data_IF_027132881391
#
_entry.id   IF_027132881391
#
_cell.length_a   1.000
_cell.length_b   1.000
_cell.length_c   1.000
_cell.angle_alpha   90.00
_cell.angle_beta   90.00
_cell.angle_gamma   90.00
#
_symmetry.space_group_name_H-M   'P 1'
#
loop_
_entity.id
_entity.type
_entity.pdbx_description
1 polymer ?
#
# COMPACT_ATOMS: atom_id res chain seq x y z
N UNK A 1 -20.20 -10.46 21.77
CA UNK A 1 -21.66 -10.65 20.70
C UNK A 1 -21.47 -11.99 20.43
N UNK A 2 -22.22 -12.89 19.86
CA UNK A 2 -22.09 -14.00 18.87
C UNK A 2 -21.95 -13.14 17.78
N UNK A 3 -20.84 -13.29 16.46
CA UNK A 3 -21.74 -13.18 14.96
C UNK A 3 -22.42 -13.93 14.57
N UNK A 4 -23.51 -13.91 14.81
CA UNK A 4 -25.10 -14.69 14.27
C UNK A 4 -25.21 -14.49 12.52
N UNK A 5 -24.27 -14.20 12.11
CA UNK A 5 -24.22 -13.90 10.64
C UNK A 5 -23.47 -14.45 9.90
N UNK A 6 -22.91 -15.60 9.96
CA UNK A 6 -21.44 -16.22 9.35
C UNK A 6 -21.42 -15.66 7.75
N UNK A 7 -20.54 -14.95 6.98
CA UNK A 7 -19.80 -14.73 6.00
C UNK A 7 -20.75 -15.49 4.72
N UNK A 8 -21.00 -17.09 5.29
CA UNK A 8 -21.41 -18.05 4.11
C UNK A 8 -22.86 -17.67 3.85
N UNK A 9 -23.60 -17.20 4.96
CA UNK A 9 -24.86 -17.44 4.92
C UNK A 9 -25.14 -15.74 4.22
N UNK A 10 -24.79 -14.69 4.86
CA UNK A 10 -24.84 -13.41 4.00
C UNK A 10 -24.07 -13.59 2.55
N UNK A 11 -23.33 -14.08 1.60
CA UNK A 11 -22.96 -14.76 0.49
C UNK A 11 -24.37 -15.19 -0.16
N UNK A 12 -24.67 -16.36 0.60
CA UNK A 12 -25.95 -17.20 -0.14
C UNK A 12 -27.09 -16.08 -0.48
N UNK A 13 -27.47 -15.38 0.76
CA UNK A 13 -28.68 -14.55 0.84
C UNK A 13 -28.43 -13.66 -0.58
N UNK A 14 -27.38 -12.38 -0.28
CA UNK A 14 -27.07 -11.76 -1.30
C UNK A 14 -27.10 -12.90 -3.13
N UNK A 15 -26.35 -13.97 -2.90
CA UNK A 15 -26.96 -14.58 -4.38
C UNK A 15 -28.56 -14.36 -4.52
N UNK A 16 -28.74 -15.17 -3.42
CA UNK A 16 -30.32 -15.44 -4.45
C UNK A 16 -31.27 -14.16 -3.98
N UNK A 17 -30.79 -13.13 -3.69
CA UNK A 17 -31.95 -11.28 -3.21
C UNK A 17 -31.04 -10.64 -5.05
N UNK A 18 -29.80 -10.69 -5.02
CA UNK A 18 -29.07 -9.71 -6.23
C UNK A 18 -28.17 -10.17 -6.43
N UNK A 19 -28.72 -11.51 -7.48
CA UNK A 19 -27.35 -12.39 -8.81
C UNK A 19 -26.91 -11.63 -9.71
N UNK A 20 -27.34 -10.58 -10.04
CA UNK A 20 -26.71 -9.47 -11.56
C UNK A 20 -25.84 -8.87 -10.76
N UNK A 21 -25.89 -8.17 -9.08
CA UNK A 21 -25.26 -7.45 -8.61
C UNK A 21 -24.38 -8.09 -8.05
N UNK A 22 -24.02 -9.31 -7.39
CA UNK A 22 -23.27 -10.11 -7.42
C UNK A 22 -22.40 -10.72 -8.45
N UNK A 23 -22.82 -10.79 -9.38
CA UNK A 23 -22.19 -11.16 -11.09
C UNK A 23 -21.24 -10.04 -11.36
N UNK A 24 -22.07 -9.05 -11.11
CA UNK A 24 -21.35 -7.76 -11.57
C UNK A 24 -20.06 -7.34 -10.93
N UNK A 25 -19.99 -7.57 -9.76
CA UNK A 25 -18.88 -7.33 -8.27
C UNK A 25 -18.02 -8.92 -8.65
N UNK A 26 -17.98 -9.51 -9.31
CA UNK A 26 -17.15 -10.58 -10.07
C UNK A 26 -16.48 -10.50 -11.15
N UNK A 27 -17.22 -9.98 -11.92
CA UNK A 27 -16.45 -9.45 -13.35
C UNK A 27 -15.64 -8.14 -13.49
N UNK A 28 -15.82 -7.29 -12.05
CA UNK A 28 -15.05 -6.46 -11.82
C UNK A 28 -13.84 -6.22 -11.25
N UNK A 29 -13.22 -7.66 -11.61
CA UNK A 29 -11.42 -7.61 -11.54
C UNK A 29 -11.14 -5.92 -11.94
N UNK A 30 -10.54 -5.72 -10.61
CA UNK A 30 -9.97 -4.37 -11.07
C UNK A 30 -9.10 -5.14 -12.02
N UNK A 31 -8.85 -3.97 -13.08
CA UNK A 31 -7.90 -4.02 -14.12
C UNK A 31 -6.91 -3.35 -13.40
N UNK A 32 -6.14 -3.69 -13.37
CA UNK A 32 -4.49 -3.18 -13.05
C UNK A 32 -4.07 -2.71 -14.03
N UNK A 33 -4.20 -1.41 -13.63
CA UNK A 33 -3.42 -0.20 -14.82
C UNK A 33 -1.86 -0.69 -14.69
N UNK A 34 -1.10 -1.27 -15.46
CA UNK A 34 -0.09 -1.49 -15.55
C UNK A 34 0.75 -0.20 -15.29
N UNK A 35 1.73 -0.28 -13.86
CA UNK A 35 2.33 0.94 -13.56
C UNK A 35 3.21 1.07 -14.02
N UNK A 36 3.55 2.08 -15.22
CA UNK A 36 4.56 2.69 -15.94
C UNK A 36 5.92 3.57 -15.67
N UNK A 37 6.82 3.50 -15.64
CA UNK A 37 8.06 4.18 -15.14
C UNK A 37 8.92 4.72 -16.10
N UNK A 38 9.60 5.51 -16.59
CA UNK A 38 10.00 5.88 -17.75
C UNK A 38 11.55 5.72 -17.87
N UNK A 39 11.69 5.69 -16.32
CA UNK A 39 13.55 5.84 -16.22
C UNK A 39 13.41 5.70 -14.95
N UNK A 40 14.93 5.22 -14.47
CA UNK A 40 15.29 4.86 -12.56
C UNK A 40 15.35 6.28 -11.81
N UNK A 41 14.95 5.90 -11.18
CA UNK A 41 14.83 7.27 -9.94
C UNK A 41 13.37 8.32 -10.70
N UNK A 42 12.91 8.02 -11.47
CA UNK A 42 11.67 9.36 -12.09
C UNK A 42 10.31 8.97 -11.22
N UNK A 43 10.38 7.83 -10.46
CA UNK A 43 9.54 7.80 -9.43
C UNK A 43 9.50 6.83 -8.50
N UNK A 44 9.26 7.61 -7.22
CA UNK A 44 9.43 6.66 -5.82
C UNK A 44 8.28 6.39 -5.20
N UNK A 45 8.25 5.03 -5.20
CA UNK A 45 6.93 4.40 -4.16
C UNK A 45 7.23 4.10 -2.75
N UNK A 46 6.16 5.06 -1.89
CA UNK A 46 6.58 4.69 -0.87
C UNK A 46 5.59 4.25 -0.36
N UNK A 47 5.81 2.94 0.67
CA UNK A 47 4.72 1.90 0.89
C UNK A 47 5.40 2.11 2.60
N UNK A 48 3.50 1.97 3.61
CA UNK A 48 3.79 1.88 5.14
C UNK A 48 3.65 1.28 5.65
N UNK A 49 4.37 0.26 6.48
CA UNK A 49 3.80 -1.14 6.79
C UNK A 49 3.47 -0.70 8.09
N UNK A 50 1.62 -1.05 8.97
CA UNK A 50 0.98 -1.13 9.66
C UNK A 50 1.03 -2.48 10.36
N UNK A 51 0.65 -3.62 9.26
CA UNK A 51 0.72 -4.91 10.23
C UNK A 51 1.33 -5.55 11.58
N UNK A 52 2.36 -4.63 11.93
CA UNK A 52 3.87 -5.46 13.06
C UNK A 52 3.38 -4.17 13.98
N UNK A 53 2.28 -3.09 13.92
CA UNK A 53 2.37 -1.92 14.84
C UNK A 53 2.20 -2.63 16.70
N UNK A 54 1.59 -3.63 16.58
CA UNK A 54 1.30 -3.90 17.67
C UNK A 54 2.59 -4.46 18.60
N UNK A 55 3.57 -5.02 17.54
CA UNK A 55 4.70 -5.24 18.56
C UNK A 55 5.51 -3.97 18.29
N UNK A 56 5.53 -2.38 17.80
CA UNK A 56 6.17 -1.23 18.17
C UNK A 56 7.43 -1.19 16.73
N UNK A 57 6.70 -2.36 15.88
CA UNK A 57 7.23 -1.70 14.17
C UNK A 57 6.34 -1.92 13.65
N UNK A 58 6.71 -0.38 13.34
CA UNK A 58 6.47 0.08 12.15
C UNK A 58 7.45 0.76 10.89
N UNK A 59 6.68 0.02 9.86
CA UNK A 59 7.89 -0.19 8.69
C UNK A 59 7.83 0.74 7.66
N UNK A 60 9.13 1.37 6.90
CA UNK A 60 8.90 2.32 5.86
C UNK A 60 9.63 1.83 4.82
N UNK A 61 8.77 1.64 3.74
CA UNK A 61 9.54 1.15 2.95
C UNK A 61 9.98 2.04 1.30
N UNK A 62 10.28 2.13 0.76
CA UNK A 62 10.52 2.97 -0.39
C UNK A 62 11.46 2.02 -1.60
N UNK A 63 10.52 2.14 -2.60
CA UNK A 63 11.28 1.41 -3.98
C UNK A 63 11.29 2.10 -5.45
N UNK A 64 12.06 2.18 -5.73
CA UNK A 64 11.89 2.23 -7.79
C UNK A 64 11.05 1.35 -8.10
N UNK A 65 10.06 1.31 -9.12
CA UNK A 65 9.24 0.96 -9.28
C UNK A 65 9.78 0.18 -10.51
N UNK A 66 10.93 1.17 -11.30
CA UNK A 66 11.22 1.08 -13.09
C UNK A 66 12.40 -0.44 -12.60
N UNK A 67 13.17 -0.26 -11.79
CA UNK A 67 14.16 -1.36 -11.58
C UNK A 67 13.99 -2.61 -10.27
N UNK A 68 12.85 -2.24 -9.53
CA UNK A 68 12.14 -2.78 -8.59
C UNK A 68 13.79 -2.79 -7.77
N UNK A 69 14.09 -1.74 -7.36
CA UNK A 69 15.34 -1.68 -5.96
C UNK A 69 14.65 -1.48 -4.96
N UNK A 70 15.31 -1.23 -3.97
CA UNK A 70 14.55 -0.76 -2.33
C UNK A 70 15.29 0.48 -2.37
N UNK A 71 15.26 1.74 -2.17
CA UNK A 71 15.63 2.57 -2.11
C UNK A 71 16.41 2.75 -0.56
N UNK A 72 14.92 2.46 0.46
CA UNK A 72 15.66 2.57 1.37
C UNK A 72 14.36 1.35 2.75
N UNK A 73 15.04 0.94 3.06
CA UNK A 73 13.76 0.13 4.11
C UNK A 73 14.05 0.66 5.45
N UNK A 74 13.08 1.09 6.36
CA UNK A 74 13.33 2.01 8.06
C UNK A 74 12.35 1.54 8.90
N UNK A 75 12.94 1.02 10.42
CA UNK A 75 11.99 0.42 11.28
C UNK A 75 11.71 1.90 12.00
N UNK A 76 10.81 1.99 12.95
CA UNK A 76 10.73 3.11 14.05
C UNK A 76 9.23 2.83 14.83
N UNK A 77 9.39 3.47 15.58
CA UNK A 77 8.67 2.75 16.47
C UNK A 77 6.84 3.46 16.20
N UNK A 78 6.98 4.66 15.55
CA UNK A 78 5.68 5.73 14.72
C UNK A 78 5.46 5.50 13.20
N UNK A 79 4.63 5.53 12.90
CA UNK A 79 4.51 5.98 10.98
C UNK A 79 3.69 7.81 10.91
N UNK A 80 3.46 8.17 12.15
CA UNK A 80 2.82 9.59 12.31
C UNK A 80 3.60 10.91 12.26
N UNK A 81 4.71 10.42 12.18
CA UNK A 81 5.43 11.54 12.18
C UNK A 81 6.37 11.75 11.00
N UNK A 82 5.49 12.70 9.84
CA UNK A 82 6.35 13.48 8.32
C UNK A 82 7.54 13.73 8.28
N UNK A 83 8.57 14.39 9.57
CA UNK A 83 9.48 14.59 9.71
C UNK A 83 10.85 13.40 9.31
N UNK A 84 10.18 12.97 9.88
CA UNK A 84 11.19 11.64 9.53
C UNK A 84 11.15 10.82 8.15
N UNK A 85 10.11 11.16 7.31
CA UNK A 85 9.87 10.63 6.41
C UNK A 85 10.40 11.85 5.05
N UNK A 86 10.87 12.94 5.89
CA UNK A 86 11.77 13.77 4.75
C UNK A 86 12.95 13.50 4.78
N UNK A 87 13.61 13.18 6.27
CA UNK A 87 14.43 13.05 7.17
C UNK A 87 15.28 12.14 6.01
N UNK A 88 14.52 10.76 6.01
CA UNK A 88 14.46 10.00 5.13
C UNK A 88 15.15 9.73 3.80
N UNK A 89 14.14 10.50 3.14
CA UNK A 89 14.12 10.99 1.83
C UNK A 89 15.43 11.99 1.69
N UNK A 90 16.00 13.25 2.49
CA UNK A 90 17.30 13.64 2.29
C UNK A 90 18.13 13.10 2.40
N UNK A 91 18.19 11.88 3.63
CA UNK A 91 19.26 10.85 3.62
C UNK A 91 19.71 10.08 2.47
N UNK A 92 18.69 9.40 1.77
CA UNK A 92 18.71 8.82 0.73
C UNK A 92 19.34 9.49 -0.96
N UNK A 93 18.57 11.04 -0.76
CA UNK A 93 18.92 11.99 -1.75
C UNK A 93 20.32 11.94 -1.61
N UNK A 94 20.98 12.52 -0.59
CA UNK A 94 22.70 12.18 -0.51
C UNK A 94 23.28 11.01 -0.68
N UNK A 95 23.17 10.38 -0.25
CA UNK A 95 23.66 8.82 -1.11
C UNK A 95 23.24 8.68 -2.48
N UNK A 96 22.58 9.34 -3.02
CA UNK A 96 22.24 8.59 -4.76
C UNK A 96 23.31 9.86 -5.22
N UNK A 97 23.15 11.24 -4.90
CA UNK A 97 23.78 12.44 -5.46
C UNK A 97 22.85 12.99 -6.45
N UNK A 98 21.38 12.44 -5.79
CA UNK A 98 20.35 13.31 -6.91
C UNK A 98 19.01 13.25 -5.98
N UNK A 99 17.99 13.64 -5.94
CA UNK A 99 16.70 13.54 -5.81
C UNK A 99 15.50 13.67 -6.53
N UNK A 100 14.67 12.91 -6.89
CA UNK A 100 13.75 12.42 -7.07
C UNK A 100 12.43 13.57 -7.36
N UNK A 101 11.80 13.69 -8.29
CA UNK A 101 10.63 15.06 -8.53
C UNK A 101 9.94 14.56 -7.59
N UNK A 102 9.31 13.38 -8.00
CA UNK A 102 8.10 12.86 -8.03
C UNK A 102 8.15 11.64 -6.97
N UNK A 103 6.92 11.88 -5.81
CA UNK A 103 7.05 10.55 -5.01
C UNK A 103 5.68 10.20 -5.32
N UNK A 104 4.76 8.81 -5.33
CA UNK A 104 3.73 8.24 -5.22
C UNK A 104 3.72 7.78 -4.35
N UNK A 105 2.80 8.24 -3.14
CA UNK A 105 2.36 6.97 -1.90
C UNK A 105 1.47 5.77 -2.55
N UNK A 106 1.49 4.77 -2.29
CA UNK A 106 0.68 3.66 -3.03
C UNK A 106 0.29 3.55 -1.07
N UNK A 107 -1.09 4.18 -1.55
CA UNK A 107 -2.20 3.66 -0.04
C UNK A 107 -3.09 2.81 -0.22
N UNK A 108 -2.12 1.67 -0.27
CA UNK A 108 -2.39 -0.08 -0.11
C UNK A 108 -2.06 -0.78 1.67
N UNK A 109 -2.77 0.21 2.16
CA UNK A 109 -3.21 0.23 3.41
C UNK A 109 -4.68 0.29 4.02
N UNK A 110 -5.73 0.02 3.64
CA UNK A 110 -7.16 0.11 4.59
C UNK A 110 -7.87 -0.62 3.59
N UNK A 111 -7.73 -2.20 4.11
CA UNK A 111 -9.20 -2.44 4.06
C UNK A 111 -8.98 -3.98 4.31
N UNK A 112 -8.81 -4.14 5.85
CA UNK A 112 -8.66 -5.04 7.16
C UNK A 112 -9.24 -4.36 8.52
N UNK A 113 -10.16 -4.10 8.52
CA UNK A 113 -10.64 -4.70 9.74
C UNK A 113 -10.86 -6.00 10.10
#
# INVERSE_FOLDING_TARGET
MADWFSRKLINDFLKCTEPDAVAARKSGQFKQKPFWSAGVMEYLSIDQHDKWGRFGLWLHLVTDPFNSRVAWLKIWWCNRNPRLLINYYLEAGCKVGGMCLTIHQSTTCYQFS
#
